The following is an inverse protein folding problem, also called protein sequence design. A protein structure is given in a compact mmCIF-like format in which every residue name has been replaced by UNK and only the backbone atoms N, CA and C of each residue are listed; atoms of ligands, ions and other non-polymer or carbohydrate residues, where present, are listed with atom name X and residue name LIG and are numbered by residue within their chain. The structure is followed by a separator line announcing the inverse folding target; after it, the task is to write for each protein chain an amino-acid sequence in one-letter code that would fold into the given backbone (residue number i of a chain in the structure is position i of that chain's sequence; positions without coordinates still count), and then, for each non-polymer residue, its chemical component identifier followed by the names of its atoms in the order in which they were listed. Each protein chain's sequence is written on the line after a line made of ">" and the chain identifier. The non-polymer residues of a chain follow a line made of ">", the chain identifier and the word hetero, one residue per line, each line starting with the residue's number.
data_IF_356017911439
#
_entry.id   IF_356017911439
#
_cell.length_a   1.000
_cell.length_b   1.000
_cell.length_c   1.000
_cell.angle_alpha   90.00
_cell.angle_beta   90.00
_cell.angle_gamma   90.00
#
_symmetry.space_group_name_H-M   'P 1'
#
loop_
_entity.id
_entity.type
_entity.pdbx_description
1 polymer ?
#
# COMPACT_ATOMS: atom_id res chain seq x y z
N UNK A 1 2.97 -10.07 22.80
CA UNK A 1 2.00 -10.28 21.99
C UNK A 1 2.73 -11.08 20.73
N UNK A 2 2.78 -11.90 20.43
CA UNK A 2 3.42 -12.76 19.11
C UNK A 2 3.01 -12.09 18.18
N UNK A 3 4.35 -11.68 17.66
CA UNK A 3 4.11 -10.96 15.97
C UNK A 3 3.56 -11.71 14.81
N UNK A 4 2.39 -11.68 14.66
CA UNK A 4 2.12 -12.45 13.32
C UNK A 4 2.59 -12.33 11.82
N UNK A 5 3.52 -13.22 11.28
CA UNK A 5 4.43 -13.04 10.25
C UNK A 5 3.35 -13.68 9.03
N UNK A 6 3.48 -12.10 8.80
CA UNK A 6 3.06 -12.38 7.04
C UNK A 6 4.36 -13.37 6.45
N UNK A 7 3.86 -14.27 5.44
CA UNK A 7 5.18 -14.58 4.92
C UNK A 7 5.98 -13.82 3.76
N UNK A 8 6.63 -13.26 3.28
CA UNK A 8 7.29 -12.50 2.31
C UNK A 8 6.43 -12.81 0.61
N UNK A 9 6.28 -14.44 0.38
CA UNK A 9 5.56 -14.41 -0.28
C UNK A 9 4.60 -14.08 -0.86
N UNK A 10 3.69 -13.73 -0.02
CA UNK A 10 2.23 -13.18 -0.06
C UNK A 10 2.69 -11.68 -0.19
N UNK A 11 3.89 -10.85 -1.01
CA UNK A 11 4.01 -9.57 -1.69
C UNK A 11 3.23 -9.25 -2.64
N UNK A 12 3.13 -10.21 -3.57
CA UNK A 12 1.98 -10.14 -4.70
C UNK A 12 0.63 -9.96 -4.86
N UNK A 13 -0.28 -10.67 -3.36
CA UNK A 13 -1.02 -10.17 -3.15
C UNK A 13 -1.13 -8.78 -2.14
N UNK A 14 -0.30 -8.33 -1.30
CA UNK A 14 -0.37 -7.52 -0.91
C UNK A 14 -0.93 -6.23 -2.21
N UNK A 15 0.19 -6.54 -3.22
CA UNK A 15 -0.07 -5.34 -4.65
C UNK A 15 -1.16 -5.32 -4.74
N UNK A 16 -2.12 -6.04 -5.01
CA UNK A 16 -3.15 -6.86 -5.38
C UNK A 16 -4.31 -5.82 -4.72
N UNK A 17 -4.45 -6.17 -3.49
CA UNK A 17 -4.89 -5.57 -2.42
C UNK A 17 -4.50 -4.04 -2.06
N UNK A 18 -3.10 -3.34 -2.31
CA UNK A 18 -2.92 -2.11 -2.60
C UNK A 18 -4.03 -1.56 -3.88
N UNK A 19 -3.67 -1.88 -4.88
CA UNK A 19 -4.65 -1.61 -6.01
C UNK A 19 -6.21 -1.37 -5.67
N UNK A 20 -7.15 -1.99 -5.27
CA UNK A 20 -8.25 -2.16 -4.50
C UNK A 20 -8.46 -0.97 -3.14
N UNK A 21 -7.12 -1.06 -2.30
CA UNK A 21 -6.94 0.07 -1.13
C UNK A 21 -7.03 1.51 -2.03
N UNK A 22 -5.93 1.96 -3.03
CA UNK A 22 -6.33 3.11 -3.85
C UNK A 22 -7.72 3.22 -4.43
N UNK A 23 -8.50 2.11 -4.75
CA UNK A 23 -9.95 2.90 -5.30
C UNK A 23 -10.33 2.63 -4.80
N UNK A 24 -10.69 1.94 -3.83
CA UNK A 24 -11.69 2.01 -2.62
C UNK A 24 -12.04 2.76 -1.74
N UNK A 25 -10.99 3.20 -0.83
CA UNK A 25 -10.29 3.52 0.12
C UNK A 25 -10.15 5.31 -0.05
N UNK A 26 -9.75 5.62 -0.99
CA UNK A 26 -8.53 6.16 -1.25
C UNK A 26 -9.20 7.43 -2.64
N UNK A 27 -10.38 7.17 -3.15
CA UNK A 27 -11.00 7.23 -4.32
C UNK A 27 -10.24 7.49 -5.79
N UNK A 28 -9.78 6.17 -5.91
CA UNK A 28 -8.58 6.27 -7.02
C UNK A 28 -9.38 5.65 -7.94
N UNK A 29 -9.32 6.35 -9.22
CA UNK A 29 -9.61 6.05 -10.52
C UNK A 29 -9.57 4.25 -10.95
N UNK A 30 -10.02 3.54 -10.82
CA UNK A 30 -9.53 1.94 -11.28
C UNK A 30 -8.10 2.14 -12.97
N UNK A 31 -9.53 2.82 -13.44
CA UNK A 31 -8.13 3.20 -15.04
C UNK A 31 -7.17 3.93 -14.70
N UNK A 32 -6.88 4.45 -13.47
CA UNK A 32 -5.34 5.31 -13.57
C UNK A 32 -4.67 4.94 -12.37
N UNK A 33 -5.03 4.04 -11.93
CA UNK A 33 -3.89 2.95 -10.75
C UNK A 33 -3.05 2.06 -12.33
N UNK A 34 -1.72 2.09 -11.65
CA UNK A 34 -0.82 1.74 -12.19
C UNK A 34 0.01 0.83 -11.05
N UNK A 35 0.94 -0.35 -11.56
CA UNK A 35 1.75 -1.33 -10.81
C UNK A 35 2.98 -1.09 -11.08
N UNK A 36 4.07 -0.89 -11.00
CA UNK A 36 5.52 -1.20 -10.93
C UNK A 36 6.00 -2.52 -11.58
N UNK A 37 6.38 -2.46 -12.99
CA UNK A 37 6.67 -3.27 -13.79
C UNK A 37 7.94 -4.20 -13.22
N UNK A 38 8.26 -5.10 -12.94
CA UNK A 38 9.71 -6.16 -12.18
C UNK A 38 9.62 -7.05 -13.17
N UNK A 39 10.35 -6.99 -14.38
CA UNK A 39 11.08 -8.20 -14.74
C UNK A 39 12.57 -8.00 -14.79
N UNK A 40 12.84 -9.82 -15.32
CA UNK A 40 14.36 -10.06 -15.03
C UNK A 40 14.85 -8.71 -15.72
N UNK A 41 14.44 -7.96 -16.92
CA UNK A 41 15.04 -7.30 -18.01
C UNK A 41 14.94 -6.09 -17.89
N UNK A 42 14.18 -5.37 -17.35
CA UNK A 42 13.27 -4.08 -17.13
C UNK A 42 12.89 -3.73 -15.74
N UNK A 43 13.10 -2.83 -15.26
CA UNK A 43 12.73 -2.43 -13.53
C UNK A 43 11.48 -1.16 -13.87
N UNK A 44 10.39 -0.96 -14.08
CA UNK A 44 9.97 0.56 -14.15
C UNK A 44 9.37 1.06 -12.87
N UNK A 45 9.95 1.32 -12.32
CA UNK A 45 9.71 1.97 -10.94
C UNK A 45 8.84 3.42 -11.42
N UNK A 46 7.57 3.56 -10.48
CA UNK A 46 6.84 5.07 -10.49
C UNK A 46 7.62 5.85 -9.09
N UNK A 47 8.77 6.43 -9.33
CA UNK A 47 9.83 7.04 -8.45
C UNK A 47 9.51 6.33 -7.14
N UNK A 48 10.06 4.95 -7.46
CA UNK A 48 10.10 4.23 -6.17
C UNK A 48 8.90 3.36 -5.67
N UNK A 49 8.06 3.95 -6.07
CA UNK A 49 6.43 3.37 -5.52
C UNK A 49 6.53 2.08 -6.14
N UNK A 50 5.54 0.92 -5.52
CA UNK A 50 4.94 -0.12 -6.27
C UNK A 50 3.56 0.10 -6.96
N UNK A 51 3.01 0.90 -6.70
CA UNK A 51 1.45 1.13 -6.98
C UNK A 51 1.51 2.52 -6.66
N UNK A 52 0.64 3.10 -7.93
CA UNK A 52 0.49 4.40 -7.95
C UNK A 52 -0.87 4.91 -8.31
N UNK A 53 -1.65 5.36 -8.27
CA UNK A 53 -3.40 5.97 -8.30
C UNK A 53 -2.97 7.37 -8.56
N UNK A 54 -4.66 7.65 -9.27
CA UNK A 54 -5.10 9.63 -9.26
C UNK A 54 -6.56 9.31 -9.06
N UNK A 55 -6.48 10.18 -8.22
CA UNK A 55 -8.40 10.65 -7.71
C UNK A 55 -9.38 11.10 -8.96
N UNK A 56 -10.08 10.33 -8.87
CA UNK A 56 -10.78 10.76 -9.76
C UNK A 56 -11.58 11.85 -10.13
N UNK A 57 -11.80 13.10 -11.52
CA UNK A 57 -12.34 13.99 -11.47
C UNK A 57 -13.66 14.40 -10.56
N UNK A 58 -13.66 15.11 -9.92
CA UNK A 58 -14.54 15.63 -9.05
C UNK A 58 -14.54 16.45 -7.54
N UNK A 59 -13.61 15.69 -6.91
CA UNK A 59 -13.34 15.61 -5.70
C UNK A 59 -11.93 16.31 -4.93
N UNK A 60 -12.32 17.37 -5.42
CA UNK A 60 -11.04 18.15 -5.35
C UNK A 60 -9.05 17.67 -5.85
N UNK A 61 -9.31 18.36 -6.96
CA UNK A 61 -7.76 18.32 -7.53
C UNK A 61 -7.28 17.12 -7.55
N UNK A 62 -7.71 15.57 -8.14
CA UNK A 62 -7.45 14.30 -8.99
C UNK A 62 -5.66 14.24 -7.91
N UNK A 63 -5.78 14.26 -6.70
CA UNK A 63 -4.52 13.62 -6.05
C UNK A 63 -3.94 12.44 -6.77
N UNK A 64 -2.61 12.85 -6.83
CA UNK A 64 -2.13 11.69 -7.31
C UNK A 64 -1.17 10.57 -5.58
N UNK A 65 -1.67 9.36 -5.19
CA UNK A 65 -1.29 8.58 -4.47
C UNK A 65 0.20 7.89 -4.91
N UNK A 66 1.14 7.62 -4.36
CA UNK A 66 2.25 6.81 -4.10
C UNK A 66 2.43 5.88 -3.22
N UNK A 67 1.91 4.58 -3.39
CA UNK A 67 2.22 3.19 -2.52
C UNK A 67 3.14 2.30 -2.86
N UNK A 68 4.37 2.33 -1.45
CA UNK A 68 5.00 1.44 -1.23
C UNK A 68 4.36 0.24 -0.70
N UNK A 69 4.57 -0.81 -1.35
CA UNK A 69 4.08 -2.53 -0.61
C UNK A 69 4.71 -3.12 0.25
N UNK A 70 4.31 -3.53 1.02
CA UNK A 70 5.04 -4.62 1.61
C UNK A 70 4.59 -5.58 3.11
N UNK A 71 4.57 -7.09 2.67
CA UNK A 71 3.90 -8.26 3.88
C UNK A 71 5.22 -8.46 4.47
N UNK A 72 6.13 -7.52 5.09
CA UNK A 72 6.88 -7.64 5.69
C UNK A 72 7.44 -7.27 7.08
N UNK A 73 7.72 -7.36 8.40
CA UNK A 73 8.25 -6.65 9.30
C UNK A 73 8.89 -5.14 9.13
N UNK A 74 8.86 -4.21 10.42
CA UNK A 74 9.57 -3.06 10.82
C UNK A 74 10.20 -3.03 10.05
N UNK A 75 11.50 -3.73 9.72
CA UNK A 75 13.01 -3.40 9.28
C UNK A 75 12.59 -3.23 7.45
N UNK A 76 11.66 -4.21 7.12
CA UNK A 76 10.68 -4.22 5.44
C UNK A 76 10.75 -2.71 5.20
N UNK A 77 9.27 -2.57 6.45
CA UNK A 77 8.98 -1.10 6.42
C UNK A 77 9.81 0.22 6.64
N UNK A 78 11.05 0.10 7.51
CA UNK A 78 12.18 1.24 7.12
C UNK A 78 12.68 0.96 5.90
N UNK A 79 12.78 0.28 5.27
CA UNK A 79 13.45 0.00 4.15
C UNK A 79 12.84 0.91 3.00
N UNK A 80 11.54 0.53 3.27
CA UNK A 80 10.46 0.88 1.84
C UNK A 80 10.61 2.97 2.27
N UNK A 81 10.24 3.01 3.42
CA UNK A 81 10.13 4.28 3.78
C UNK A 81 11.34 5.19 3.11
N UNK A 82 12.70 4.60 3.84
CA UNK A 82 13.78 5.41 3.55
C UNK A 82 13.73 5.26 1.49
N UNK A 83 13.62 4.49 0.92
CA UNK A 83 13.27 4.37 -0.65
C UNK A 83 12.35 5.05 -0.97
N UNK A 84 11.36 5.89 -0.42
CA UNK A 84 10.33 7.11 -0.60
C UNK A 84 11.08 8.11 -0.46
N UNK A 85 11.67 8.12 1.20
CA UNK A 85 12.24 9.49 1.45
C UNK A 85 13.72 10.20 0.67
N UNK A 86 13.85 9.30 -0.54
CA UNK A 86 14.77 9.64 -1.30
C UNK A 86 14.39 10.78 -2.67
N UNK A 87 12.92 10.68 -2.67
CA UNK A 87 12.08 11.26 -3.50
C UNK A 87 11.89 12.79 -3.15
N UNK A 88 11.84 13.57 -4.36
CA UNK A 88 11.61 14.92 -3.90
C UNK A 88 10.16 15.18 -4.21
N UNK A 89 9.35 15.03 -3.26
CA UNK A 89 7.89 14.54 -3.28
C UNK A 89 6.70 15.83 -3.48
N UNK A 90 5.83 16.41 -4.37
CA UNK A 90 5.18 17.34 -4.26
C UNK A 90 4.13 17.63 -3.22
N UNK A 91 4.10 18.69 -2.38
CA UNK A 91 3.32 18.46 -1.45
C UNK A 91 1.40 18.17 -1.65
N UNK A 92 1.28 17.87 -2.99
CA UNK A 92 -0.52 17.48 -3.36
C UNK A 92 -0.12 16.12 -3.55
N UNK A 93 0.81 15.10 -3.39
CA UNK A 93 0.83 14.05 -3.12
C UNK A 93 0.93 13.70 -2.24
N UNK A 94 0.27 12.29 -2.36
CA UNK A 94 -0.19 11.19 -0.68
C UNK A 94 0.93 10.31 -1.21
N UNK A 95 1.97 10.30 -0.23
CA UNK A 95 2.87 8.50 0.32
C UNK A 95 3.01 7.86 1.10
N UNK A 96 2.63 6.92 0.76
CA UNK A 96 2.43 5.99 1.93
C UNK A 96 3.04 4.51 1.74
N UNK A 97 3.01 3.87 2.90
CA UNK A 97 3.59 2.49 2.99
C UNK A 97 2.47 1.29 3.42
N UNK A 98 2.14 0.52 2.67
CA UNK A 98 0.87 -0.45 3.01
C UNK A 98 1.32 -1.63 3.47
N UNK A 99 1.63 -1.62 4.79
CA UNK A 99 2.54 -3.30 5.08
C UNK A 99 0.90 -4.07 5.54
N UNK A 100 0.70 -4.86 4.86
CA UNK A 100 -0.54 -6.11 4.78
C UNK A 100 0.18 -7.43 6.18
N UNK A 101 -0.50 -7.37 6.82
CA UNK A 101 -0.58 -7.56 8.77
C UNK A 101 -1.80 -8.66 8.80
N UNK A 102 -1.00 -10.12 9.21
CA UNK A 102 -1.85 -11.09 9.03
C UNK A 102 -2.61 -11.26 11.04
N UNK A 103 -3.78 -11.60 11.24
CA UNK A 103 -4.51 -12.05 12.18
C UNK A 103 -5.41 -12.83 12.12
N UNK A 104 -4.76 -14.53 13.37
CA UNK A 104 -6.19 -15.28 13.70
C UNK A 104 -7.53 -14.83 13.67
N UNK A 105 -8.48 -15.07 12.80
CA UNK A 105 -9.28 -15.03 13.90
C UNK A 105 -9.89 -15.84 15.56
N UNK A 106 -10.65 -14.83 15.55
CA UNK A 106 -10.84 -14.91 17.16
C UNK A 106 -11.59 -16.19 17.79
N UNK A 107 -12.64 -16.14 16.44
CA UNK A 107 -13.77 -17.18 16.71
C UNK A 107 -13.33 -18.63 15.51
N UNK A 108 -12.55 -18.03 14.78
CA UNK A 108 -11.59 -19.54 13.89
C UNK A 108 -10.20 -19.67 13.65
N UNK A 109 -9.36 -20.33 14.12
CA UNK A 109 -8.44 -20.44 14.05
C UNK A 109 -7.53 -20.71 13.04
N UNK A 110 -8.60 -21.39 12.12
CA UNK A 110 -8.05 -21.85 11.05
C UNK A 110 -8.09 -20.44 9.72
N UNK A 111 -8.89 -19.48 10.16
CA UNK A 111 -9.07 -18.44 9.30
C UNK A 111 -8.07 -17.47 9.80
N UNK A 112 -7.90 -16.68 8.50
CA UNK A 112 -6.36 -15.63 8.85
C UNK A 112 -7.19 -14.12 8.21
N UNK A 113 -7.39 -13.34 9.57
CA UNK A 113 -8.13 -11.87 8.41
C UNK A 113 -6.50 -11.01 8.25
N UNK A 114 -6.86 -10.17 6.97
CA UNK A 114 -5.87 -9.32 6.76
C UNK A 114 -6.51 -8.13 7.06
N UNK A 115 -5.10 -7.08 7.39
CA UNK A 115 -5.38 -5.69 7.39
C UNK A 115 -4.16 -5.28 6.74
N UNK A 116 -3.91 -3.65 5.97
CA UNK A 116 -3.21 -3.21 5.90
C UNK A 116 -2.99 -2.21 7.52
N UNK A 117 -1.93 -2.07 7.74
CA UNK A 117 -1.38 -0.59 8.35
C UNK A 117 -0.65 0.22 7.50
N UNK A 118 -1.59 1.37 8.10
CA UNK A 118 -0.68 2.21 6.67
C UNK A 118 -0.08 3.66 7.87
N UNK A 119 1.09 3.77 6.65
CA UNK A 119 2.64 4.65 6.96
C UNK A 119 2.36 5.77 6.38
N UNK A 120 1.88 7.17 6.11
CA UNK A 120 1.82 8.12 5.62
C UNK A 120 3.29 9.04 5.69
N UNK A 121 3.51 9.56 4.61
CA UNK A 121 4.79 10.27 4.99
C UNK A 121 3.64 11.70 4.67
N UNK A 122 4.09 12.67 6.11
CA UNK A 122 3.68 14.24 6.58
C UNK A 122 4.24 15.16 5.80
N UNK A 123 4.58 15.67 4.11
CA UNK A 123 5.23 16.52 3.61
C UNK A 123 5.66 17.73 4.14
N UNK A 124 4.81 18.52 5.29
CA UNK A 124 5.84 19.08 6.26
C UNK A 124 7.02 19.46 6.93
N UNK A 125 6.52 18.03 7.55
CA UNK A 125 7.47 17.94 8.90
C UNK A 125 8.84 16.69 8.42
N UNK A 126 8.19 16.24 7.43
CA UNK A 126 8.93 15.04 6.76
C UNK A 126 9.07 13.89 7.62
N UNK A 127 8.24 13.59 8.30
CA UNK A 127 7.90 12.36 9.41
C UNK A 127 6.59 11.33 9.36
N UNK A 128 6.94 10.03 9.37
CA UNK A 128 6.02 9.35 9.07
C UNK A 128 5.02 9.03 10.28
N UNK A 129 4.07 9.24 9.79
CA UNK A 129 2.81 8.28 10.90
C UNK A 129 2.43 7.21 10.85
N UNK A 130 1.79 6.52 11.40
CA UNK A 130 0.84 5.55 11.00
C UNK A 130 -0.93 5.49 11.33
N UNK A 131 -1.54 5.05 10.12
CA UNK A 131 -3.09 5.28 10.58
C UNK A 131 -3.32 4.65 11.76
N UNK A 132 -4.34 5.40 13.22
CA UNK A 132 -4.62 4.64 13.63
C UNK A 132 -5.39 3.74 13.93
N UNK A 133 -6.60 3.80 12.65
CA UNK A 133 -7.26 2.17 12.12
C UNK A 133 -6.41 1.18 11.26
N UNK A 134 -6.62 0.23 11.61
CA UNK A 134 -6.13 -0.63 10.76
C UNK A 134 -6.81 -1.03 9.32
N UNK A 135 -7.00 -0.95 8.17
CA UNK A 135 -7.93 -1.17 7.24
C UNK A 135 -7.59 -2.37 6.75
N UNK A 136 -9.33 -3.12 6.94
CA UNK A 136 -9.77 -4.66 6.59
C UNK A 136 -9.40 -4.86 5.43
N UNK A 137 -8.39 -5.58 4.87
CA UNK A 137 -8.30 -6.65 3.80
C UNK A 137 -9.04 -7.52 3.17
N UNK A 138 -10.35 -6.89 2.75
CA UNK A 138 -11.14 -8.57 2.69
C UNK A 138 -10.75 -9.27 1.34
N UNK A 139 -10.77 -10.33 1.31
CA UNK A 139 -10.14 -11.68 0.70
C UNK A 139 -10.40 -11.55 -1.08
N UNK A 140 -11.26 -11.05 -1.27
CA UNK A 140 -11.61 -10.58 -2.93
C UNK A 140 -10.69 -9.81 -3.22
N UNK A 141 -10.06 -8.26 -2.75
CA UNK A 141 -8.86 -7.42 -2.94
C UNK A 141 -7.76 -8.44 -3.32
N UNK A 142 -7.85 -9.52 -3.12
CA UNK A 142 -6.16 -10.29 -3.50
C UNK A 142 -6.63 -10.78 -4.85
N UNK A 143 -7.85 -10.74 -5.40
CA UNK A 143 -7.56 -10.49 -7.07
C UNK A 143 -7.89 -9.52 -7.57
N UNK A 144 -7.26 -9.47 -8.78
CA UNK A 144 -6.94 -8.74 -10.07
C UNK A 144 -8.35 -7.59 -9.67
N UNK A 145 -8.04 -6.21 -9.44
CA UNK A 145 -9.45 -5.45 -9.83
C UNK A 145 -9.57 -4.80 -11.05
N UNK A 146 -10.79 -5.21 -11.38
CA UNK A 146 -11.56 -4.82 -12.49
C UNK A 146 -11.86 -3.77 -12.75
N UNK A 147 -11.40 -3.24 -13.98
CA UNK A 147 -11.69 -1.59 -14.95
C UNK A 147 -12.55 -1.49 -14.92
#
# INVERSE_FOLDING_TARGET
>A
MARNKVAKSNRPLAEKAAEHYLHKVCGCDPAQIRKAVRTMWQSVDFWAADVMGRQARGEINGLVFYAQVTAGQNEAVRVRRRKLEKISWNIFESVMVLQLVEQPDPAFARRKNFYFRVHRLNHIDMTWTVDDQAHPVPKEWFKKLSK
#
